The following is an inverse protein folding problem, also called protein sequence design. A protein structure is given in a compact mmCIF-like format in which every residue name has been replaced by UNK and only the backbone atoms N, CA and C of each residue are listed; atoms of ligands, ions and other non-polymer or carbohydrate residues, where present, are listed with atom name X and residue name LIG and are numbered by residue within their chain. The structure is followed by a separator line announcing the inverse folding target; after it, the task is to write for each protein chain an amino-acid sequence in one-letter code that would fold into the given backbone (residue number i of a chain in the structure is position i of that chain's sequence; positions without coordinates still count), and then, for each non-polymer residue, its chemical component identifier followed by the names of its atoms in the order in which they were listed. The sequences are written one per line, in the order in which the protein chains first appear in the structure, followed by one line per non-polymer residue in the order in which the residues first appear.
data_IF_042686993037
#
_entry.id   IF_042686993037
#
_cell.length_a   1.000
_cell.length_b   1.000
_cell.length_c   1.000
_cell.angle_alpha   90.00
_cell.angle_beta   90.00
_cell.angle_gamma   90.00
#
_symmetry.space_group_name_H-M   'P 1'
#
loop_
_entity.id
_entity.type
_entity.pdbx_description
1 polymer ?
#
# COMPACT_ATOMS: atom_id res chain seq x y z
N UNK A 1 109.36 -7.34 -21.73
CA UNK A 1 108.56 -6.80 -23.01
C UNK A 1 107.25 -6.85 -22.63
N UNK A 2 106.45 -5.66 -23.06
CA UNK A 2 105.33 -5.48 -22.59
C UNK A 2 104.60 -5.77 -21.27
N UNK A 3 104.09 -4.79 -20.31
CA UNK A 3 103.40 -3.71 -20.54
C UNK A 3 101.84 -3.94 -20.67
N UNK A 4 100.91 -3.70 -19.46
CA UNK A 4 100.36 -3.10 -17.59
C UNK A 4 99.25 -3.25 -17.76
N UNK A 5 98.80 -4.11 -16.36
CA UNK A 5 98.73 -3.27 -15.41
C UNK A 5 97.42 -2.34 -15.24
N UNK A 6 96.34 -3.45 -14.01
CA UNK A 6 95.50 -2.72 -13.38
C UNK A 6 93.76 -1.96 -13.72
N UNK A 7 92.99 -2.73 -12.57
CA UNK A 7 91.99 -2.57 -12.31
C UNK A 7 91.35 -1.42 -11.93
N UNK A 8 89.75 -1.13 -11.23
CA UNK A 8 88.46 -1.87 -11.57
C UNK A 8 87.31 -0.24 -11.55
N UNK A 9 85.87 -0.80 -11.35
CA UNK A 9 85.28 -0.13 -10.97
C UNK A 9 84.11 0.79 -11.35
N UNK A 10 82.52 -0.59 -11.06
CA UNK A 10 81.41 0.30 -11.16
C UNK A 10 80.42 0.83 -12.04
N UNK A 11 79.32 0.06 -12.39
CA UNK A 11 78.09 1.36 -12.65
C UNK A 11 77.17 0.31 -12.77
N UNK A 12 76.17 0.83 -12.01
CA UNK A 12 74.28 0.34 -11.47
C UNK A 12 73.61 1.23 -12.48
N UNK A 13 72.90 0.34 -12.76
CA UNK A 13 71.39 0.36 -13.81
C UNK A 13 70.16 1.04 -12.78
N UNK A 14 69.23 1.72 -13.28
CA UNK A 14 68.43 2.54 -12.79
C UNK A 14 67.21 1.79 -13.25
N UNK A 15 66.54 1.18 -11.94
CA UNK A 15 65.05 0.47 -12.34
C UNK A 15 63.68 1.88 -12.56
N UNK A 16 63.15 1.20 -13.71
CA UNK A 16 61.88 2.22 -13.91
C UNK A 16 60.92 1.49 -13.06
N UNK A 17 60.05 3.13 -12.90
CA UNK A 17 59.01 2.93 -11.86
C UNK A 17 57.89 2.17 -13.05
N UNK A 18 56.84 1.38 -12.32
CA UNK A 18 55.53 0.86 -12.44
C UNK A 18 54.48 0.96 -12.02
N UNK A 19 53.30 1.87 -12.18
CA UNK A 19 52.09 2.70 -11.64
C UNK A 19 51.75 1.52 -10.68
N UNK A 20 50.67 2.45 -9.61
CA UNK A 20 50.78 1.79 -8.35
C UNK A 20 49.16 1.28 -8.81
N UNK A 21 48.72 -0.17 -8.34
CA UNK A 21 47.37 -1.04 -8.04
C UNK A 21 46.58 -0.30 -7.42
N UNK A 22 45.29 0.12 -7.61
CA UNK A 22 44.83 0.57 -6.38
C UNK A 22 44.09 -0.52 -5.34
N UNK A 23 45.12 -0.17 -4.16
CA UNK A 23 44.34 -0.81 -2.85
C UNK A 23 42.87 -0.50 -3.05
N UNK A 24 42.02 -1.41 -2.62
CA UNK A 24 40.96 -1.87 -2.44
C UNK A 24 40.73 -1.61 -0.29
N UNK A 25 40.94 -0.52 -0.05
CA UNK A 25 40.83 0.28 1.21
C UNK A 25 39.17 0.06 1.57
N UNK A 26 38.76 -1.26 2.41
CA UNK A 26 37.24 -0.47 2.90
C UNK A 26 37.20 0.34 4.08
N UNK A 27 37.20 1.69 3.45
CA UNK A 27 36.61 3.19 3.94
C UNK A 27 35.39 2.70 4.98
N UNK A 28 35.27 2.82 6.24
CA UNK A 28 34.15 2.55 7.36
C UNK A 28 33.23 3.72 6.88
N UNK A 29 32.02 3.49 7.40
CA UNK A 29 31.01 4.67 6.64
C UNK A 29 31.15 5.71 7.45
N UNK A 30 31.75 6.82 7.10
CA UNK A 30 31.40 8.26 8.03
C UNK A 30 30.18 7.98 8.36
N UNK A 31 29.61 8.22 9.82
CA UNK A 31 28.11 8.48 9.74
C UNK A 31 27.86 9.75 9.08
N UNK A 32 26.74 9.97 8.65
CA UNK A 32 25.84 11.27 8.07
C UNK A 32 24.85 11.34 8.80
N UNK A 33 24.75 11.22 10.47
CA UNK A 33 23.88 11.12 11.19
C UNK A 33 22.70 11.92 11.99
N UNK A 34 24.09 13.48 11.43
CA UNK A 34 23.72 14.42 12.18
C UNK A 34 23.35 15.93 11.28
N UNK A 35 23.97 15.68 9.66
CA UNK A 35 23.13 16.77 9.44
C UNK A 35 21.37 16.56 8.83
N UNK A 36 21.38 15.26 8.56
CA UNK A 36 20.00 15.32 8.10
C UNK A 36 18.82 15.30 8.81
N UNK A 37 19.31 15.31 10.36
CA UNK A 37 18.05 15.58 11.77
C UNK A 37 18.05 17.12 12.14
N UNK A 38 18.70 17.86 11.69
CA UNK A 38 18.62 19.17 11.26
C UNK A 38 17.74 19.75 10.39
N UNK A 39 17.85 18.90 9.43
CA UNK A 39 17.48 19.96 8.09
C UNK A 39 16.18 19.52 8.21
N UNK A 40 15.63 18.19 8.66
CA UNK A 40 14.39 17.50 9.04
C UNK A 40 13.21 18.18 10.00
N UNK A 41 14.15 18.99 10.88
CA UNK A 41 13.54 19.42 12.21
C UNK A 41 13.18 20.81 11.74
N UNK A 42 14.01 21.31 11.03
CA UNK A 42 13.59 22.89 9.97
C UNK A 42 12.45 22.70 9.41
N UNK A 43 12.34 21.49 8.12
CA UNK A 43 11.39 21.03 7.61
C UNK A 43 10.10 21.20 8.58
N UNK A 44 9.89 20.17 9.24
CA UNK A 44 9.02 20.48 10.30
C UNK A 44 8.42 21.74 11.00
N UNK A 45 9.30 22.64 11.51
CA UNK A 45 9.05 23.31 12.05
C UNK A 45 8.57 25.13 10.86
N UNK A 46 9.35 24.70 9.51
CA UNK A 46 8.72 25.62 8.40
C UNK A 46 7.37 25.40 8.30
N UNK A 47 6.75 23.81 8.45
CA UNK A 47 5.98 23.53 7.94
C UNK A 47 4.76 23.91 9.00
N UNK A 48 5.13 24.18 10.24
CA UNK A 48 4.20 24.43 11.04
C UNK A 48 3.85 25.90 11.21
N UNK A 49 5.21 26.71 10.96
CA UNK A 49 5.03 27.81 10.74
C UNK A 49 4.19 28.70 9.73
N UNK A 50 3.99 27.82 8.46
CA UNK A 50 3.23 28.27 7.54
C UNK A 50 1.91 28.24 7.67
N UNK A 51 1.29 27.43 8.36
CA UNK A 51 0.17 26.52 8.75
C UNK A 51 -0.53 27.63 9.89
N UNK A 52 0.04 28.07 10.77
CA UNK A 52 -0.13 29.35 11.69
C UNK A 52 -0.88 30.33 11.01
N UNK A 53 0.17 31.04 9.70
CA UNK A 53 0.05 31.89 8.74
C UNK A 53 -1.16 32.14 8.18
N UNK A 54 -2.09 30.87 7.48
CA UNK A 54 -2.79 29.94 6.78
C UNK A 54 -4.20 30.21 7.52
N UNK A 55 -4.21 29.85 8.92
CA UNK A 55 -5.17 29.80 9.87
C UNK A 55 -6.02 31.18 10.54
N UNK A 56 -4.78 31.88 9.69
CA UNK A 56 -5.56 33.58 10.33
C UNK A 56 -6.27 34.30 9.03
N UNK A 57 -6.63 33.45 8.27
CA UNK A 57 -7.37 34.38 7.05
C UNK A 57 -8.56 33.20 6.35
N UNK A 58 -8.98 32.68 7.39
CA UNK A 58 -10.37 31.63 6.73
C UNK A 58 -11.52 31.72 7.99
N UNK A 59 -11.88 32.96 7.58
CA UNK A 59 -13.72 32.93 8.50
C UNK A 59 -14.79 32.97 7.51
N UNK A 60 -15.32 31.46 6.72
CA UNK A 60 -16.24 31.97 6.16
C UNK A 60 -17.46 30.63 6.61
N UNK A 61 -18.75 30.70 6.24
CA UNK A 61 -19.66 30.00 7.52
C UNK A 61 -20.24 28.63 6.98
N UNK A 62 -20.30 28.13 8.57
CA UNK A 62 -21.38 27.15 8.52
C UNK A 62 -22.69 27.15 8.34
N UNK A 63 -23.60 26.35 7.42
CA UNK A 63 -24.76 26.41 7.28
C UNK A 63 -25.47 24.53 7.10
N UNK A 64 -26.24 24.36 7.89
CA UNK A 64 -26.30 23.55 8.83
C UNK A 64 -27.18 21.96 7.34
N UNK A 65 -26.71 20.96 8.14
CA UNK A 65 -27.32 19.86 7.82
C UNK A 65 -28.88 19.56 8.15
N UNK A 66 -29.76 19.00 7.06
CA UNK A 66 -31.66 18.71 7.45
C UNK A 66 -31.60 17.36 7.30
N UNK A 67 -32.21 16.69 7.98
CA UNK A 67 -32.70 15.62 8.34
C UNK A 67 -33.40 14.66 7.00
N UNK A 68 -32.91 13.52 6.77
CA UNK A 68 -33.75 12.68 5.42
C UNK A 68 -34.95 11.78 6.68
N UNK A 69 -35.70 12.01 6.09
CA UNK A 69 -37.10 10.60 6.56
C UNK A 69 -38.06 10.93 5.46
N UNK A 70 -38.33 9.42 4.88
CA UNK A 70 -39.46 9.69 3.52
C UNK A 70 -39.54 8.05 2.92
N UNK A 71 -40.27 7.22 3.01
CA UNK A 71 -40.77 6.34 2.64
C UNK A 71 -41.59 6.54 1.24
N UNK A 72 -40.95 5.65 0.25
CA UNK A 72 -42.35 5.51 -0.73
C UNK A 72 -41.76 4.53 -2.10
N UNK A 73 -43.09 3.57 -1.34
CA UNK A 73 -43.30 2.38 -2.07
C UNK A 73 -43.86 2.02 -3.54
N UNK A 74 -42.72 1.13 -3.85
CA UNK A 74 -43.31 0.15 -5.45
C UNK A 74 -43.90 0.37 -6.49
N UNK A 75 -42.72 0.12 -7.16
CA UNK A 75 -43.06 -0.55 -8.77
C UNK A 75 -42.28 -2.16 -9.45
N UNK A 76 -43.43 -2.92 -9.79
CA UNK A 76 -43.23 -4.09 -10.15
C UNK A 76 -41.76 -4.18 -11.05
N UNK A 77 -41.06 -5.41 -11.08
CA UNK A 77 -40.19 -5.82 -11.58
C UNK A 77 -40.08 -7.20 -12.27
N UNK A 78 -40.31 -7.67 -13.52
CA UNK A 78 -40.19 -8.88 -13.56
C UNK A 78 -39.07 -9.98 -13.32
N UNK A 79 -39.55 -11.03 -12.36
CA UNK A 79 -38.90 -12.32 -12.00
C UNK A 79 -38.40 -13.27 -13.21
N UNK A 80 -36.90 -12.87 -13.66
CA UNK A 80 -35.98 -13.83 -14.12
C UNK A 80 -35.70 -15.22 -13.49
N UNK A 81 -36.05 -16.42 -13.56
CA UNK A 81 -35.62 -17.32 -12.50
C UNK A 81 -34.09 -17.91 -13.34
N UNK A 82 -32.71 -17.39 -12.30
CA UNK A 82 -31.38 -18.57 -12.85
C UNK A 82 -31.15 -17.99 -11.21
N UNK A 83 -31.08 -17.00 -10.26
CA UNK A 83 -30.47 -17.12 -9.21
C UNK A 83 -30.03 -18.05 -8.01
N UNK A 84 -30.31 -19.25 -7.99
CA UNK A 84 -30.05 -20.24 -6.93
C UNK A 84 -28.52 -20.76 -6.79
N UNK A 85 -28.40 -20.80 -8.12
CA UNK A 85 -26.70 -21.52 -8.93
C UNK A 85 -25.79 -20.67 -8.39
N UNK A 86 -25.71 -19.23 -8.63
CA UNK A 86 -24.76 -18.15 -8.83
C UNK A 86 -24.87 -18.21 -7.04
N UNK A 87 -25.88 -17.89 -6.67
CA UNK A 87 -25.68 -17.58 -4.85
C UNK A 87 -25.22 -18.86 -3.87
N UNK A 88 -25.64 -19.60 -4.18
CA UNK A 88 -24.64 -20.18 -3.32
C UNK A 88 -23.40 -20.78 -3.38
N UNK A 89 -22.36 -20.76 -4.85
CA UNK A 89 -21.30 -20.58 -4.61
C UNK A 89 -20.89 -18.77 -4.48
N UNK A 90 -21.30 -17.90 -4.04
CA UNK A 90 -21.00 -16.47 -3.84
C UNK A 90 -20.66 -16.67 -2.78
N UNK A 91 -22.05 -17.48 -1.79
CA UNK A 91 -22.40 -17.34 -0.35
C UNK A 91 -20.85 -18.90 0.00
N UNK A 92 -20.43 -19.55 -0.30
CA UNK A 92 -19.86 -20.86 -0.37
C UNK A 92 -18.21 -20.11 -0.36
N UNK A 93 -17.99 -19.26 -1.63
CA UNK A 93 -16.40 -18.66 -1.25
C UNK A 93 -16.64 -17.40 -0.39
N UNK A 94 -17.35 -16.60 -0.23
CA UNK A 94 -17.69 -15.73 0.90
C UNK A 94 -17.37 -16.24 2.34
N UNK A 95 -18.02 -17.65 2.60
CA UNK A 95 -17.70 -18.49 4.13
C UNK A 95 -16.26 -18.53 3.74
N UNK A 96 -15.89 -19.45 2.96
CA UNK A 96 -14.38 -19.78 2.87
C UNK A 96 -13.21 -18.93 3.11
N UNK A 97 -13.86 -17.48 2.51
CA UNK A 97 -12.86 -16.44 2.53
C UNK A 97 -12.97 -15.85 4.24
N UNK A 98 -13.71 -15.56 4.81
CA UNK A 98 -14.12 -15.15 6.03
C UNK A 98 -13.13 -16.53 7.18
N UNK A 99 -13.35 -17.73 6.89
CA UNK A 99 -12.71 -18.57 7.70
C UNK A 99 -11.15 -18.54 6.88
N UNK A 100 -11.17 -18.23 6.25
CA UNK A 100 -9.08 -18.52 6.11
C UNK A 100 -8.73 -17.29 6.41
N UNK A 101 -9.43 -15.97 6.44
CA UNK A 101 -8.76 -14.69 7.27
C UNK A 101 -8.73 -15.06 8.43
N UNK A 102 -9.87 -15.21 9.17
CA UNK A 102 -10.56 -15.22 11.17
C UNK A 102 -8.83 -16.40 10.99
N UNK A 103 -9.07 -17.49 10.47
CA UNK A 103 -7.58 -18.43 10.98
C UNK A 103 -6.27 -18.20 10.93
N UNK A 104 -5.95 -17.10 9.89
CA UNK A 104 -4.88 -16.40 10.11
C UNK A 104 -4.54 -15.54 10.98
N UNK A 105 -5.84 -14.63 11.45
CA UNK A 105 -5.95 -13.50 12.78
C UNK A 105 -5.26 -14.26 13.79
N UNK A 106 -6.09 -15.22 14.09
CA UNK A 106 -5.63 -16.47 15.32
C UNK A 106 -4.40 -16.43 15.23
N UNK A 107 -4.06 -16.79 14.01
CA UNK A 107 -2.57 -17.60 14.29
C UNK A 107 -1.96 -16.52 14.51
N UNK A 108 -1.82 -15.44 14.26
CA UNK A 108 -0.92 -13.93 14.34
C UNK A 108 -1.36 -13.27 15.65
N UNK A 109 -2.22 -13.41 15.93
CA UNK A 109 -2.88 -13.28 17.47
C UNK A 109 -1.69 -14.02 17.98
N UNK A 110 -2.11 -15.45 18.39
CA UNK A 110 -1.08 -16.57 18.96
C UNK A 110 0.32 -16.29 19.29
N UNK A 111 0.89 -16.23 18.16
CA UNK A 111 2.36 -15.87 17.50
C UNK A 111 3.06 -14.74 17.70
N UNK A 112 2.35 -13.33 18.05
CA UNK A 112 3.12 -11.97 17.90
C UNK A 112 2.42 -11.66 19.66
N UNK A 113 1.14 -12.44 20.43
CA UNK A 113 0.65 -12.20 21.53
C UNK A 113 0.67 -10.48 21.96
N UNK A 114 1.05 -9.66 22.92
CA UNK A 114 1.80 -8.43 23.05
C UNK A 114 2.48 -7.44 22.59
N UNK A 115 3.26 -8.19 21.58
CA UNK A 115 4.28 -7.90 20.45
C UNK A 115 3.53 -6.68 19.33
N UNK A 116 2.72 -5.81 20.19
CA UNK A 116 1.67 -5.12 18.84
C UNK A 116 1.92 -4.79 17.49
N UNK A 117 3.49 -3.47 18.02
CA UNK A 117 4.31 -2.85 16.82
C UNK A 117 4.92 -4.50 15.51
N UNK A 118 5.39 -5.27 16.19
CA UNK A 118 5.89 -6.49 15.35
C UNK A 118 4.92 -6.92 14.58
N UNK A 119 3.51 -6.98 15.30
CA UNK A 119 2.39 -7.87 14.39
C UNK A 119 1.96 -6.44 13.47
N UNK A 120 1.51 -5.25 13.58
CA UNK A 120 1.83 -4.39 12.92
C UNK A 120 2.22 -4.73 11.75
N UNK A 121 4.19 -4.40 11.66
CA UNK A 121 4.99 -4.69 10.67
C UNK A 121 4.72 -6.08 9.80
N UNK A 122 4.02 -7.21 10.42
CA UNK A 122 4.03 -7.92 9.42
C UNK A 122 2.47 -8.12 8.91
N UNK A 123 1.53 -7.52 9.42
CA UNK A 123 0.05 -7.26 9.01
C UNK A 123 0.55 -6.46 7.37
N UNK A 124 1.08 -5.25 7.79
CA UNK A 124 2.01 -3.74 7.04
C UNK A 124 2.07 -4.35 5.94
N UNK A 125 3.09 -5.54 5.64
CA UNK A 125 4.39 -6.44 5.14
C UNK A 125 3.08 -7.30 3.50
N UNK A 126 2.04 -7.53 4.50
CA UNK A 126 1.47 -8.69 3.69
C UNK A 126 -0.06 -7.87 2.85
N UNK A 127 -0.31 -6.85 3.63
CA UNK A 127 -1.46 -6.02 3.05
C UNK A 127 -0.97 -5.48 1.95
N UNK A 128 -0.39 -5.02 1.72
CA UNK A 128 0.26 -4.51 0.25
C UNK A 128 -0.02 -5.27 -0.85
N UNK A 129 0.50 -6.95 -0.53
CA UNK A 129 0.65 -7.91 -1.33
C UNK A 129 -0.74 -7.84 -1.90
N UNK A 130 -2.16 -8.07 -1.86
CA UNK A 130 -3.11 -8.09 -2.80
C UNK A 130 -3.27 -6.88 -3.89
N UNK A 131 -3.20 -5.82 -3.11
CA UNK A 131 -2.87 -4.63 -4.62
C UNK A 131 -2.12 -4.74 -5.82
N UNK A 132 -0.82 -5.34 -5.31
CA UNK A 132 0.15 -5.36 -6.31
C UNK A 132 -0.16 -6.79 -7.04
N UNK A 133 -0.71 -8.09 -6.30
CA UNK A 133 -1.18 -8.32 -7.48
C UNK A 133 -2.07 -8.24 -8.19
N UNK A 134 -2.97 -7.50 -7.93
CA UNK A 134 -4.28 -6.68 -8.60
C UNK A 134 -3.76 -6.34 -9.83
N UNK A 135 -2.88 -5.45 -9.86
CA UNK A 135 -2.34 -4.31 -10.65
C UNK A 135 -1.71 -5.56 -11.56
N UNK A 136 -0.78 -6.72 -10.89
CA UNK A 136 0.19 -6.99 -11.82
C UNK A 136 -1.29 -8.07 -12.76
N UNK A 137 -2.11 -8.59 -12.42
CA UNK A 137 -2.84 -9.58 -13.46
C UNK A 137 -3.88 -8.48 -14.78
N UNK A 138 -4.35 -6.85 -14.19
CA UNK A 138 -4.44 -5.85 -14.61
C UNK A 138 -3.80 -5.32 -15.98
N UNK A 139 -2.41 -4.98 -15.71
CA UNK A 139 -1.74 -4.83 -16.88
C UNK A 139 -1.56 -6.31 -17.87
N UNK A 140 -1.40 -7.26 -17.12
CA UNK A 140 -1.45 -8.58 -18.26
C UNK A 140 -2.67 -8.54 -18.96
N UNK A 141 -3.73 -8.29 -18.53
CA UNK A 141 -4.89 -8.05 -18.83
C UNK A 141 -4.60 -7.34 -20.13
N UNK A 142 -4.73 -6.01 -19.73
CA UNK A 142 -4.28 -5.01 -20.38
C UNK A 142 -3.65 -5.49 -21.64
N UNK A 143 -2.24 -5.77 -21.46
CA UNK A 143 -0.95 -6.18 -22.53
C UNK A 143 -2.14 -7.18 -23.56
N UNK A 144 -2.92 -8.32 -22.98
CA UNK A 144 -3.08 -9.00 -24.11
C UNK A 144 -4.68 -8.40 -24.76
N UNK A 145 -5.09 -6.94 -24.64
CA UNK A 145 -5.93 -6.23 -24.86
C UNK A 145 -7.76 -7.16 -24.42
N UNK A 146 -7.14 -7.96 -23.24
CA UNK A 146 -8.64 -8.54 -22.92
C UNK A 146 -9.24 -7.18 -21.37
N UNK A 147 -8.93 -6.70 -21.22
CA UNK A 147 -9.66 -5.99 -20.27
C UNK A 147 -8.55 -4.44 -20.04
N UNK A 148 -9.24 -3.25 -20.07
CA UNK A 148 -8.32 -1.97 -19.95
C UNK A 148 -9.50 -1.26 -19.23
N UNK A 149 -9.00 -1.15 -17.78
CA UNK A 149 -9.27 -0.07 -17.22
C UNK A 149 -8.13 0.82 -15.80
N UNK A 150 -7.82 1.63 -16.56
CA UNK A 150 -7.10 2.99 -16.05
C UNK A 150 -7.20 3.23 -14.56
N UNK A 151 -8.35 3.03 -14.32
CA UNK A 151 -8.77 3.89 -12.82
C UNK A 151 -8.14 2.92 -11.88
N UNK A 152 -8.66 1.12 -12.29
CA UNK A 152 -8.56 0.56 -10.90
C UNK A 152 -7.25 0.65 -10.84
N UNK A 153 -5.91 0.13 -12.10
CA UNK A 153 -5.03 0.04 -11.83
C UNK A 153 -4.37 1.58 -10.97
N UNK A 154 -5.01 2.59 -11.45
CA UNK A 154 -4.40 3.64 -10.51
C UNK A 154 -4.93 3.62 -8.89
N UNK A 155 -5.94 3.30 -8.76
CA UNK A 155 -6.35 3.17 -7.19
C UNK A 155 -5.76 2.42 -6.52
N UNK A 156 -5.81 0.97 -7.13
CA UNK A 156 -4.97 -0.01 -6.34
C UNK A 156 -3.28 0.88 -6.30
N UNK A 157 -2.79 1.24 -7.12
CA UNK A 157 -1.49 1.28 -6.52
C UNK A 157 -1.39 2.51 -5.91
N UNK A 158 -2.15 3.55 -5.53
CA UNK A 158 -2.65 4.30 -4.32
C UNK A 158 -2.79 3.37 -3.09
N UNK A 159 -3.22 2.00 -3.14
CA UNK A 159 -3.75 1.95 -1.84
C UNK A 159 -2.72 1.29 -1.79
N UNK A 160 -1.83 0.33 -2.49
CA UNK A 160 -0.16 -0.73 -2.22
C UNK A 160 0.75 0.56 -1.86
N UNK A 161 0.31 2.13 -2.42
CA UNK A 161 1.29 3.37 -1.73
C UNK A 161 0.71 3.53 -0.70
N UNK A 162 -0.12 3.71 0.16
CA UNK A 162 -0.70 3.73 1.58
C UNK A 162 -0.12 2.89 2.59
N UNK A 163 -0.39 1.54 2.00
CA UNK A 163 -0.41 -0.03 3.13
C UNK A 163 1.52 0.29 2.99
N UNK A 164 2.22 0.84 1.96
CA UNK A 164 3.82 1.20 2.20
C UNK A 164 4.37 2.00 2.86
N UNK A 165 3.48 3.12 3.45
CA UNK A 165 4.01 4.32 4.73
C UNK A 165 3.07 3.59 5.98
N UNK A 166 2.41 2.91 6.00
CA UNK A 166 1.95 2.35 7.31
C UNK A 166 3.04 1.64 7.69
N UNK A 167 3.70 0.27 6.79
CA UNK A 167 5.01 -0.33 7.42
C UNK A 167 6.10 0.44 7.57
N UNK A 168 6.68 1.35 7.01
CA UNK A 168 7.34 2.40 7.24
C UNK A 168 7.01 2.92 8.75
N UNK A 169 6.32 3.68 8.87
CA UNK A 169 5.67 3.57 9.96
C UNK A 169 6.06 2.56 11.28
N UNK A 170 5.11 1.62 11.08
CA UNK A 170 6.07 0.09 11.57
C UNK A 170 7.08 -0.11 12.07
N UNK A 171 7.96 0.38 10.97
CA UNK A 171 9.27 0.10 11.06
C UNK A 171 10.39 0.76 12.15
N UNK A 172 9.86 2.65 11.89
CA UNK A 172 10.48 3.29 12.70
C UNK A 172 9.53 2.97 14.19
N UNK A 173 8.59 2.75 14.13
CA UNK A 173 8.06 2.33 15.58
C UNK A 173 8.99 1.03 16.45
N UNK A 174 9.59 0.46 15.33
CA UNK A 174 10.99 -0.85 15.94
C UNK A 174 9.90 -2.39 15.75
N UNK A 175 8.49 -2.42 15.15
CA UNK A 175 8.31 -3.54 14.46
C UNK A 175 9.49 -4.37 13.73
N UNK A 176 10.07 -3.99 12.90
CA UNK A 176 11.42 -5.25 12.45
C UNK A 176 12.75 -5.34 13.23
N UNK A 177 12.41 -5.25 14.82
CA UNK A 177 13.66 -5.36 15.58
C UNK A 177 13.66 -7.05 15.49
N UNK A 178 13.48 -7.74 15.30
CA UNK A 178 13.68 -9.11 14.97
C UNK A 178 13.85 -9.45 13.75
N UNK A 179 15.03 -10.32 13.35
CA UNK A 179 14.61 -10.67 12.10
C UNK A 179 14.02 -12.09 11.74
N UNK A 180 13.66 -12.65 12.59
CA UNK A 180 13.11 -13.99 12.57
C UNK A 180 11.21 -13.61 12.45
N UNK A 181 10.60 -12.50 12.83
CA UNK A 181 9.46 -11.03 11.94
C UNK A 181 9.64 -11.10 10.64
N UNK A 182 10.96 -10.65 10.95
CA UNK A 182 11.13 -9.91 9.54
C UNK A 182 11.36 -11.12 8.13
N UNK A 183 11.94 -12.13 8.41
CA UNK A 183 12.03 -13.57 7.96
C UNK A 183 10.74 -14.05 7.25
N UNK A 184 9.60 -13.72 8.57
CA UNK A 184 8.33 -14.87 8.13
C UNK A 184 7.78 -14.10 7.44
N UNK A 185 7.48 -12.78 7.98
CA UNK A 185 6.52 -11.53 6.88
C UNK A 185 6.60 -11.67 5.95
N UNK A 186 8.10 -11.59 4.96
CA UNK A 186 8.44 -11.15 3.78
C UNK A 186 8.24 -12.91 3.29
N UNK A 187 8.36 -14.08 3.62
CA UNK A 187 8.21 -15.61 3.42
C UNK A 187 7.06 -15.86 3.18
N UNK A 188 6.13 -14.70 4.03
CA UNK A 188 4.28 -15.13 3.47
C UNK A 188 3.91 -14.16 2.77
N UNK A 189 4.53 -13.37 2.96
CA UNK A 189 3.97 -12.64 1.14
C UNK A 189 4.81 -13.13 -0.18
N UNK A 190 5.65 -13.61 0.26
CA UNK A 190 5.79 -14.11 -1.28
C UNK A 190 4.96 -15.11 -1.81
N UNK A 191 4.64 -16.31 -0.70
CA UNK A 191 3.80 -17.36 -1.01
C UNK A 191 2.18 -16.81 -1.59
N UNK A 192 1.72 -15.35 -0.61
CA UNK A 192 0.60 -14.94 -0.34
C UNK A 192 0.58 -14.67 -2.08
N UNK A 193 1.55 -13.46 -2.67
CA UNK A 193 1.79 -13.10 -3.64
C UNK A 193 0.57 -13.86 -4.91
N UNK A 194 1.70 -15.14 -5.06
CA UNK A 194 0.99 -16.27 -6.05
C UNK A 194 -0.40 -16.74 -5.81
N UNK A 195 -0.68 -17.02 -4.68
CA UNK A 195 -2.55 -16.90 -4.40
C UNK A 195 -3.31 -16.05 -4.67
N UNK A 196 -2.84 -15.01 -4.14
CA UNK A 196 -3.93 -13.89 -4.60
C UNK A 196 -3.62 -13.88 -6.33
N UNK A 197 -2.65 -13.82 -7.24
CA UNK A 197 -2.74 -13.66 -8.14
C UNK A 197 -3.63 -15.04 -9.09
N UNK A 198 -3.72 -16.18 -8.29
CA UNK A 198 -4.27 -17.20 -8.84
C UNK A 198 -5.86 -16.76 -8.48
N UNK A 199 -6.14 -16.53 -7.25
CA UNK A 199 -7.43 -16.02 -6.96
C UNK A 199 -7.97 -14.99 -7.57
N UNK A 200 -7.13 -13.85 -7.42
CA UNK A 200 -7.89 -12.94 -8.78
C UNK A 200 -8.19 -13.41 -10.29
N UNK A 201 -6.88 -14.31 -10.66
CA UNK A 201 -7.48 -14.41 -12.41
C UNK A 201 -8.33 -15.56 -12.10
N UNK A 202 -8.82 -16.38 -11.17
CA UNK A 202 -10.44 -17.52 -11.38
C UNK A 202 -11.48 -16.02 -11.01
N UNK A 203 -11.33 -15.39 -9.68
CA UNK A 203 -12.38 -14.66 -9.62
C UNK A 203 -11.58 -13.35 -9.20
N UNK A 204 -11.60 -12.26 -9.56
CA UNK A 204 -12.25 -11.33 -8.96
C UNK A 204 -12.93 -10.90 -7.66
N UNK A 205 -14.17 -11.30 -7.98
CA UNK A 205 -14.97 -10.39 -7.04
C UNK A 205 -14.86 -11.80 -5.87
N UNK A 206 -14.60 -12.75 -5.35
CA UNK A 206 -13.76 -13.57 -4.39
C UNK A 206 -12.18 -13.09 -3.85
N UNK A 207 -11.31 -12.89 -5.08
CA UNK A 207 -10.04 -11.44 -4.69
C UNK A 207 -10.77 -10.61 -3.65
N UNK A 208 -11.65 -9.60 -4.00
CA UNK A 208 -12.34 -8.49 -3.13
C UNK A 208 -12.59 -8.41 -2.28
N UNK A 209 -13.25 -9.71 -2.13
CA UNK A 209 -14.54 -10.12 -0.89
C UNK A 209 -12.95 -10.38 0.06
N UNK A 210 -12.43 -11.06 0.07
CA UNK A 210 -11.00 -11.74 0.45
C UNK A 210 -10.14 -10.61 1.06
N UNK A 211 -10.00 -10.03 0.48
CA UNK A 211 -9.40 -8.26 0.65
C UNK A 211 -10.09 -7.92 1.77
N UNK A 212 -11.62 -7.46 1.05
CA UNK A 212 -12.25 -6.49 2.55
C UNK A 212 -12.18 -7.62 3.60
N UNK A 213 -12.67 -8.59 3.77
CA UNK A 213 -12.34 -9.13 5.00
C UNK A 213 -11.09 -9.10 5.86
N UNK A 214 -9.78 -8.84 4.91
CA UNK A 214 -8.26 -8.59 5.65
C UNK A 214 -8.56 -6.96 6.42
N UNK A 215 -9.10 -6.06 5.34
CA UNK A 215 -9.28 -4.61 5.71
C UNK A 215 -10.25 -4.28 7.26
N UNK A 216 -11.30 -5.04 7.00
CA UNK A 216 -11.79 -5.07 8.10
C UNK A 216 -11.59 -5.60 9.28
N UNK A 217 -10.37 -6.74 9.32
CA UNK A 217 -10.03 -7.22 10.47
C UNK A 217 -8.25 -5.75 10.84
N UNK A 218 -8.19 -5.59 9.91
CA UNK A 218 -7.01 -4.54 10.20
C UNK A 218 -7.69 -3.22 10.90
N UNK A 219 -8.76 -2.65 10.35
CA UNK A 219 -9.70 -1.56 11.06
C UNK A 219 -9.79 -2.38 12.71
N UNK A 220 -10.03 -3.41 12.83
CA UNK A 220 -11.23 -3.49 13.92
C UNK A 220 -9.30 -3.89 14.90
N UNK A 221 -8.67 -4.10 14.51
CA UNK A 221 -7.09 -4.44 15.09
C UNK A 221 -6.66 -3.18 15.53
N UNK A 222 -6.87 -2.18 14.79
CA UNK A 222 -6.31 -0.75 14.96
C UNK A 222 -6.95 -0.13 15.74
N UNK A 223 -8.62 -0.10 15.80
CA UNK A 223 -9.52 0.67 17.07
C UNK A 223 -9.31 -0.11 18.10
N UNK A 224 -9.10 -1.46 18.29
CA UNK A 224 -8.99 -2.20 19.78
C UNK A 224 -7.80 -1.80 20.36
N UNK A 225 -6.54 -1.27 19.43
CA UNK A 225 -5.29 -0.88 19.78
C UNK A 225 -5.40 0.69 20.32
N UNK A 226 -6.33 1.32 20.00
CA UNK A 226 -6.54 2.94 19.87
C UNK A 226 -7.03 3.06 21.33
N UNK A 227 -8.06 1.98 21.33
CA UNK A 227 -8.93 2.23 23.17
C UNK A 227 -8.13 1.59 24.14
N UNK A 228 -7.26 0.96 23.67
CA UNK A 228 -6.77 -0.02 24.58
C UNK A 228 -5.00 0.59 25.42
N UNK A 229 -4.38 1.70 24.68
CA UNK A 229 -2.90 2.66 24.73
C UNK A 229 -4.17 3.92 24.79
N UNK A 230 -4.48 4.28 24.51
CA UNK A 230 -5.30 5.72 24.39
C UNK A 230 -4.46 6.67 24.66
N UNK A 231 -4.17 6.77 26.29
CA UNK A 231 -3.21 8.12 27.28
C UNK A 231 -1.44 7.62 26.75
N UNK A 232 -1.25 6.61 26.55
CA UNK A 232 -0.05 6.09 26.30
C UNK A 232 0.47 6.78 24.94
N UNK A 233 -0.22 6.50 23.82
CA UNK A 233 -0.19 6.94 22.24
C UNK A 233 -0.48 8.61 22.45
N UNK A 234 -1.22 8.83 22.76
CA UNK A 234 -1.11 11.02 23.18
C UNK A 234 -0.21 11.18 24.22
N UNK A 235 0.96 10.33 24.17
CA UNK A 235 2.08 11.01 24.72
C UNK A 235 3.23 11.16 24.10
N UNK A 236 3.19 10.26 23.27
CA UNK A 236 4.55 9.57 22.72
C UNK A 236 4.35 10.85 21.22
N UNK A 237 5.39 11.52 21.14
CA UNK A 237 5.96 11.72 19.53
C UNK A 237 4.96 11.18 18.57
N UNK A 238 4.57 11.68 17.05
CA UNK A 238 4.01 11.15 16.12
C UNK A 238 5.71 10.57 15.28
N UNK A 239 5.73 9.55 14.55
CA UNK A 239 7.25 8.90 13.63
C UNK A 239 7.53 10.39 12.80
N UNK A 240 8.38 10.14 12.02
CA UNK A 240 9.07 11.11 10.98
C UNK A 240 8.25 10.64 9.74
N UNK A 241 8.24 9.64 9.92
CA UNK A 241 7.54 8.32 8.34
C UNK A 241 6.31 8.61 8.23
N UNK A 242 5.28 8.97 9.07
CA UNK A 242 4.10 9.28 9.00
C UNK A 242 3.80 10.94 9.06
N UNK A 243 4.59 11.94 9.33
CA UNK A 243 4.79 13.30 9.42
C UNK A 243 4.98 13.42 7.73
N UNK A 244 5.90 13.10 7.13
CA UNK A 244 6.40 12.82 5.87
C UNK A 244 5.29 12.60 5.07
N UNK A 245 4.28 11.48 4.99
CA UNK A 245 3.67 10.79 4.60
C UNK A 245 1.83 11.77 4.55
N UNK A 246 1.53 12.06 5.58
CA UNK A 246 0.48 12.68 5.85
C UNK A 246 0.37 14.33 6.03
N UNK A 247 1.42 14.82 5.89
CA UNK A 247 1.40 15.87 5.80
C UNK A 247 2.37 16.31 4.73
N UNK A 248 2.54 16.03 3.86
CA UNK A 248 3.32 16.17 2.68
C UNK A 248 2.30 16.89 1.58
N UNK A 249 3.18 17.98 0.83
CA UNK A 249 2.50 18.78 0.21
C UNK A 249 2.14 17.94 -1.07
N UNK A 250 2.31 16.96 -1.32
CA UNK A 250 1.52 16.12 -2.76
C UNK A 250 0.63 15.10 -1.89
N UNK A 251 -0.34 15.24 -1.84
CA UNK A 251 -1.45 14.44 -1.38
C UNK A 251 -2.04 13.48 -2.76
N UNK A 252 -1.97 13.56 -3.65
CA UNK A 252 -2.36 13.08 -5.06
C UNK A 252 -2.55 11.62 -4.49
N UNK A 253 -1.71 10.70 -4.42
CA UNK A 253 -1.83 9.32 -3.97
C UNK A 253 -3.17 8.99 -2.40
N UNK A 254 -2.81 10.31 -1.67
CA UNK A 254 -3.33 10.11 -0.68
C UNK A 254 -5.02 10.02 -1.20
N UNK A 255 -5.30 11.18 -1.55
CA UNK A 255 -6.36 11.69 -2.43
C UNK A 255 -7.22 9.91 -3.11
N UNK A 256 -6.32 9.53 -4.18
CA UNK A 256 -6.59 8.93 -5.43
C UNK A 256 -7.02 7.51 -4.70
N UNK A 257 -6.30 6.29 -3.36
CA UNK A 257 -7.27 5.66 -2.67
C UNK A 257 -8.08 5.63 -2.24
N UNK A 258 -8.54 6.94 -1.94
CA UNK A 258 -9.96 7.24 -1.24
C UNK A 258 -11.46 7.18 -2.30
N UNK A 259 -11.41 6.40 -2.90
CA UNK A 259 -12.38 6.01 -3.91
C UNK A 259 -13.82 6.51 -3.65
N UNK A 260 -14.44 6.48 -2.56
CA UNK A 260 -15.45 6.47 -1.82
C UNK A 260 -15.73 8.05 -1.94
N UNK A 261 -14.61 9.20 -1.95
CA UNK A 261 -14.42 10.93 -1.88
C UNK A 261 -14.44 11.76 -2.34
N UNK A 262 -14.72 12.64 -1.94
CA UNK A 262 -14.01 13.65 -3.41
C UNK A 262 -12.67 13.92 -2.64
N UNK A 263 -11.64 14.01 -3.72
CA UNK A 263 -10.04 14.58 -3.87
C UNK A 263 -10.75 15.54 -2.97
N UNK A 264 -9.74 16.15 -1.61
CA UNK A 264 -9.37 17.42 -0.68
C UNK A 264 -10.35 17.32 0.21
N UNK A 265 -11.27 15.94 0.28
CA UNK A 265 -12.43 16.24 1.45
C UNK A 265 -11.77 15.56 2.98
N UNK A 266 -10.33 14.82 2.73
CA UNK A 266 -9.91 14.39 4.04
C UNK A 266 -8.73 15.14 4.18
N UNK A 267 -7.92 15.60 5.10
CA UNK A 267 -6.81 16.07 5.75
C UNK A 267 -6.10 15.49 6.72
N UNK A 268 -5.45 14.61 6.90
CA UNK A 268 -4.45 14.14 8.00
C UNK A 268 -4.42 15.34 8.71
N UNK A 269 -4.68 14.94 10.34
CA UNK A 269 -4.06 16.34 11.49
C UNK A 269 -3.19 15.23 12.49
N UNK A 270 -2.13 15.60 12.69
CA UNK A 270 -0.89 14.61 13.80
C UNK A 270 -0.09 15.70 14.60
N UNK A 271 -0.90 15.38 15.95
CA UNK A 271 0.12 15.98 16.78
C UNK A 271 1.03 15.05 17.51
N UNK A 272 -0.02 13.61 17.63
CA UNK A 272 1.06 13.20 18.28
C UNK A 272 0.70 11.15 17.66
N UNK A 273 1.36 10.67 18.41
CA UNK A 273 1.27 9.18 18.05
C UNK A 273 -0.21 8.56 18.12
N UNK A 274 -1.35 8.79 18.84
CA UNK A 274 -2.49 8.44 18.83
C UNK A 274 -3.32 8.66 17.43
N UNK A 275 -3.24 9.98 17.41
CA UNK A 275 -3.54 10.72 15.73
C UNK A 275 -3.11 9.91 14.36
N UNK A 276 -2.02 9.75 14.82
CA UNK A 276 -0.82 8.38 13.63
C UNK A 276 -1.90 7.20 13.39
N UNK A 277 -2.36 6.45 14.67
CA UNK A 277 -3.19 5.40 14.43
C UNK A 277 -4.34 5.66 14.41
N UNK A 278 -5.09 6.70 14.60
CA UNK A 278 -6.56 6.70 14.08
C UNK A 278 -6.49 6.86 12.74
N UNK A 279 -5.62 8.17 11.99
CA UNK A 279 -5.04 8.03 9.95
C UNK A 279 -5.46 6.48 9.83
N UNK A 280 -4.04 5.78 10.47
CA UNK A 280 -4.40 4.17 9.52
C UNK A 280 -5.42 3.55 9.56
N UNK A 281 -6.29 3.52 10.96
CA UNK A 281 -7.32 3.13 11.18
C UNK A 281 -8.33 3.20 9.99
N UNK A 282 -8.27 4.90 9.83
CA UNK A 282 -9.47 5.38 9.18
C UNK A 282 -9.02 5.21 7.39
N UNK A 283 -7.39 5.08 7.31
CA UNK A 283 -7.31 4.33 6.08
C UNK A 283 -8.00 2.96 5.60
N UNK A 284 -7.73 2.33 6.64
CA UNK A 284 -8.59 0.69 6.25
C UNK A 284 -9.92 0.99 6.03
N UNK A 285 -10.53 1.82 6.76
CA UNK A 285 -11.84 1.59 6.52
C UNK A 285 -12.43 2.40 5.08
N UNK A 286 -11.60 3.07 4.66
CA UNK A 286 -11.60 3.49 3.11
C UNK A 286 -10.52 2.57 2.05
N UNK A 287 -9.93 1.34 2.26
CA UNK A 287 -9.74 0.16 1.67
C UNK A 287 -10.74 -0.89 1.70
N UNK A 288 -11.65 -0.68 2.92
CA UNK A 288 -12.49 -1.72 3.11
C UNK A 288 -13.39 -1.34 2.11
N UNK A 289 -14.06 0.18 2.31
CA UNK A 289 -15.24 0.71 1.26
C UNK A 289 -14.92 0.20 0.03
N UNK A 290 -13.75 0.51 -0.29
CA UNK A 290 -13.17 0.47 -1.82
C UNK A 290 -12.61 -1.05 -2.54
N UNK A 291 -12.51 -2.10 -2.04
CA UNK A 291 -12.75 -3.46 -1.93
C UNK A 291 -14.21 -3.96 -1.63
N UNK A 292 -15.29 -3.49 -0.90
CA UNK A 292 -16.53 -4.04 -1.40
C UNK A 292 -16.98 -3.25 -2.72
N UNK A 293 -16.63 -2.28 -2.88
CA UNK A 293 -17.25 -1.23 -4.21
C UNK A 293 -16.97 -2.59 -5.44
N UNK A 294 -15.57 -2.97 -5.24
CA UNK A 294 -14.72 -3.62 -6.18
C UNK A 294 -15.18 -5.10 -6.49
N UNK A 295 -15.97 -5.83 -5.54
CA UNK A 295 -16.79 -7.07 -5.80
C UNK A 295 -17.93 -6.69 -7.11
N UNK A 296 -18.90 -5.52 -7.58
CA UNK A 296 -19.32 -5.39 -8.15
C UNK A 296 -18.92 -4.79 -9.37
N UNK A 297 -19.05 -5.35 -10.71
CA UNK A 297 -18.05 -4.93 -12.26
C UNK A 297 -18.51 -3.49 -12.63
N UNK A 298 -17.28 -3.20 -12.68
CA UNK A 298 -17.65 -1.69 -13.78
C UNK A 298 -17.59 -0.60 -12.57
N UNK A 299 -17.34 -0.61 -11.42
CA UNK A 299 -17.73 0.09 -10.46
C UNK A 299 -16.84 1.16 -9.51
N UNK A 300 -15.58 0.67 -9.38
CA UNK A 300 -14.47 1.23 -9.25
C UNK A 300 -14.13 2.78 -10.39
N UNK A 301 -14.09 4.06 -9.49
CA UNK A 301 -13.38 5.26 -10.63
C UNK A 301 -12.75 5.89 -9.77
N UNK A 302 -11.35 6.10 -10.14
CA UNK A 302 -10.30 6.55 -9.86
C UNK A 302 -11.01 8.52 -9.42
N UNK A 303 -10.76 8.90 -8.12
CA UNK A 303 -11.17 10.44 -7.58
C UNK A 303 -10.76 11.33 -8.62
N UNK A 304 -9.56 11.37 -9.13
CA UNK A 304 -8.79 12.52 -10.15
C UNK A 304 -9.78 11.90 -11.64
N UNK A 305 -10.54 10.98 -11.89
CA UNK A 305 -10.70 10.97 -13.28
C UNK A 305 -11.74 12.03 -14.16
N UNK A 306 -11.39 12.62 -15.16
CA UNK A 306 -12.43 13.71 -15.87
C UNK A 306 -13.40 12.64 -16.55
N UNK A 307 -14.46 12.93 -16.75
CA UNK A 307 -15.63 12.67 -17.17
C UNK A 307 -15.61 12.43 -19.32
N UNK A 308 -14.33 13.11 -19.09
CA UNK A 308 -13.98 12.60 -21.05
C UNK A 308 -13.01 11.42 -20.95
N UNK A 309 -12.20 10.89 -20.16
CA UNK A 309 -11.84 9.48 -20.16
C UNK A 309 -12.78 8.26 -20.78
N UNK A 310 -14.35 8.19 -20.81
CA UNK A 310 -15.20 7.42 -21.07
C UNK A 310 -15.23 7.23 -22.20
N UNK A 311 -15.39 7.86 -23.45
CA UNK A 311 -15.75 7.43 -24.48
C UNK A 311 -14.57 6.66 -25.69
N UNK A 312 -13.26 6.47 -25.01
CA UNK A 312 -11.94 5.93 -25.16
C UNK A 312 -12.38 4.15 -24.84
N UNK A 313 -12.93 4.23 -23.29
CA UNK A 313 -12.49 2.54 -22.85
C UNK A 313 -14.02 2.32 -23.18
N UNK A 314 -14.88 2.88 -23.56
CA UNK A 314 -16.13 2.33 -24.13
C UNK A 314 -16.41 1.84 -26.04
N UNK A 315 -15.47 2.55 -26.30
CA UNK A 315 -15.33 2.12 -28.00
C UNK A 315 -15.04 0.55 -28.47
N UNK A 316 -14.40 0.17 -27.53
CA UNK A 316 -13.14 -1.55 -27.63
C UNK A 316 -14.22 -2.11 -26.70
N UNK A 317 -15.82 -1.91 -26.67
CA UNK A 317 -16.80 -3.17 -25.91
C UNK A 317 -17.20 -3.82 -27.77
N UNK A 318 -16.93 -5.07 -27.80
CA UNK A 318 -17.21 -6.04 -28.28
C UNK A 318 -18.90 -6.29 -27.67
N UNK A 319 -19.69 -6.62 -28.83
CA UNK A 319 -21.32 -6.47 -28.02
C UNK A 319 -21.46 -7.66 -27.06
N UNK A 320 -21.94 -7.41 -25.93
CA UNK A 320 -22.81 -8.16 -24.85
C UNK A 320 -23.55 -9.50 -26.09
N UNK A 321 -22.99 -10.25 -26.14
CA UNK A 321 -23.49 -11.86 -26.29
C UNK A 321 -22.51 -12.92 -25.60
N UNK A 322 -23.43 -13.57 -24.75
CA UNK A 322 -23.02 -14.81 -24.57
C UNK A 322 -22.03 -14.80 -23.01
N UNK A 323 -22.81 -14.81 -21.98
CA UNK A 323 -22.18 -15.71 -21.21
C UNK A 323 -22.42 -16.84 -21.17
N UNK A 324 -21.33 -17.81 -21.88
CA UNK A 324 -21.17 -19.25 -21.44
C UNK A 324 -19.94 -19.43 -21.49
N UNK A 325 -19.54 -20.27 -20.30
CA UNK A 325 -18.34 -20.88 -19.68
C UNK A 325 -17.22 -21.23 -20.71
N UNK A 326 -15.67 -20.76 -20.57
CA UNK A 326 -14.84 -21.92 -21.00
C UNK A 326 -14.88 -22.87 -21.44
N UNK A 327 -15.23 -22.77 -22.94
CA UNK A 327 -14.79 -24.39 -23.23
C UNK A 327 -13.48 -23.73 -24.23
N UNK A 328 -12.52 -24.12 -24.19
CA UNK A 328 -11.13 -24.25 -24.63
C UNK A 328 -11.10 -25.98 -25.36
N UNK A 329 -11.81 -25.77 -26.38
CA UNK A 329 -11.55 -26.81 -27.24
C UNK A 329 -11.44 -26.74 -28.86
N UNK A 330 -10.28 -27.29 -29.66
CA UNK A 330 -10.15 -27.20 -31.15
C UNK A 330 -10.37 -26.20 -31.37
N UNK A 331 -8.69 -26.06 -32.23
CA UNK A 331 -8.44 -26.17 -33.45
C UNK A 331 -6.78 -26.05 -33.30
N UNK A 332 -6.57 -27.49 -33.98
CA UNK A 332 -5.93 -27.38 -35.09
C UNK A 332 -5.38 -26.38 -36.48
#
# INVERSE_FOLDING_TARGET
MAVASTSPLSAKPTTATSPPTPAFGFLAPRSRRGRATAWRSLLVEAIRTQREKQGTEGHFEESAAAPLDGVGVGADDPVVPSSDASDWVVKLEQSFNIFATDSVIMVLKGVYRDRYYARFFALETIARVPYFAFISVLHMYSTFGWWRRADYIKVHFAQSWNEFHHLLIMEELGGNSLWIDCFLARFMAFFYYFVTVAMYMLSPRMAYHFSECVERHAYSTYDEFLKLHEEELKRLPAPEAALEYYLNEDLYLFDEFQASRSPGSRRPKIDNLYDVFVNIRDDEAEHCKTMKTCQTHGNLRSPHSTQNCLEADTECVIPENDCEGARVQKAL
#
